data_IF_989072807165
#
_entry.id   IF_989072807165
#
_cell.length_a   1.000
_cell.length_b   1.000
_cell.length_c   1.000
_cell.angle_alpha   90.00
_cell.angle_beta   90.00
_cell.angle_gamma   90.00
#
_symmetry.space_group_name_H-M   'P 1'
#
loop_
_entity.id
_entity.type
_entity.pdbx_description
1 polymer ?
#
# COMPACT_ATOMS: atom_id res chain seq x y z
N UNK A 1 21.84 46.97 -36.05
CA UNK A 1 19.90 47.12 -35.77
C UNK A 1 19.59 46.16 -35.41
N UNK A 2 19.46 46.23 -33.91
CA UNK A 2 19.13 44.83 -33.19
C UNK A 2 17.49 44.08 -33.62
N UNK A 3 17.43 43.31 -33.03
CA UNK A 3 15.89 42.17 -32.92
C UNK A 3 16.32 40.82 -33.29
N UNK A 4 15.51 40.13 -32.56
CA UNK A 4 14.74 39.80 -31.15
C UNK A 4 14.76 38.56 -31.36
N UNK A 5 14.91 37.95 -29.77
CA UNK A 5 14.79 36.28 -29.51
C UNK A 5 13.50 36.40 -29.52
N UNK A 6 12.71 35.10 -29.59
CA UNK A 6 11.18 34.95 -29.81
C UNK A 6 11.06 32.97 -29.60
N UNK A 7 11.89 32.26 -28.83
CA UNK A 7 11.61 31.00 -28.30
C UNK A 7 10.54 30.77 -27.30
N UNK A 8 9.01 30.79 -27.91
CA UNK A 8 7.87 30.57 -26.51
C UNK A 8 8.26 29.16 -25.77
N UNK A 9 8.61 29.82 -24.71
CA UNK A 9 8.86 28.71 -23.41
C UNK A 9 6.34 28.06 -23.81
N UNK A 10 6.49 26.60 -24.06
CA UNK A 10 5.25 26.10 -23.66
C UNK A 10 5.30 26.09 -22.01
N UNK A 11 4.00 25.90 -21.15
CA UNK A 11 4.00 25.57 -19.80
C UNK A 11 3.89 24.38 -19.41
N UNK A 12 4.24 24.07 -18.64
CA UNK A 12 4.71 22.39 -18.21
C UNK A 12 2.92 22.00 -18.06
N UNK A 13 2.06 21.19 -18.78
CA UNK A 13 1.14 20.60 -18.51
C UNK A 13 1.33 19.60 -17.69
N UNK A 14 0.84 20.14 -16.59
CA UNK A 14 0.17 18.82 -15.25
C UNK A 14 -0.40 17.52 -15.67
N UNK A 15 0.37 16.36 -15.76
CA UNK A 15 -0.50 15.40 -16.15
C UNK A 15 -2.09 15.23 -15.55
N UNK A 16 -2.47 15.95 -15.89
CA UNK A 16 -4.30 15.18 -15.38
C UNK A 16 -4.26 13.13 -15.55
N UNK A 17 -4.33 13.11 -14.67
CA UNK A 17 -5.27 11.53 -14.92
C UNK A 17 -4.34 10.74 -15.44
N UNK A 18 -3.30 10.49 -15.31
CA UNK A 18 -2.84 9.15 -15.87
C UNK A 18 -3.16 7.85 -15.04
N UNK A 19 -4.58 7.41 -15.77
CA UNK A 19 -4.39 5.86 -15.16
C UNK A 19 -3.28 5.24 -14.92
N UNK A 20 -3.36 5.58 -13.23
CA UNK A 20 -2.10 3.92 -12.45
C UNK A 20 -2.22 2.80 -13.33
N UNK A 21 -1.26 2.40 -13.82
CA UNK A 21 -0.60 1.82 -14.88
C UNK A 21 -0.02 0.40 -13.94
N UNK A 22 -1.10 -0.18 -13.62
CA UNK A 22 -0.94 -1.57 -12.59
C UNK A 22 -0.24 -2.76 -13.46
N UNK A 23 0.20 -2.41 -14.79
CA UNK A 23 0.85 -3.59 -15.56
C UNK A 23 1.93 -3.69 -14.88
N UNK A 24 3.06 -2.79 -14.26
CA UNK A 24 4.31 -3.00 -13.90
C UNK A 24 4.49 -3.61 -12.08
N UNK A 25 3.81 -4.72 -12.16
CA UNK A 25 4.13 -5.71 -10.81
C UNK A 25 5.24 -6.29 -11.24
N UNK A 26 6.40 -6.06 -10.48
CA UNK A 26 7.53 -7.43 -10.46
C UNK A 26 6.90 -8.37 -10.02
N UNK A 27 7.88 -10.15 -11.08
CA UNK A 27 7.53 -11.40 -11.06
C UNK A 27 7.42 -11.64 -9.37
N UNK A 28 8.41 -11.33 -8.50
CA UNK A 28 8.42 -11.23 -7.25
C UNK A 28 6.68 -10.86 -6.75
N UNK A 29 6.64 -9.76 -6.73
CA UNK A 29 4.49 -9.17 -6.37
C UNK A 29 4.10 -10.09 -6.54
N UNK A 30 3.89 -10.23 -7.89
CA UNK A 30 2.95 -11.44 -8.29
C UNK A 30 2.80 -12.39 -8.00
N UNK A 31 3.82 -13.13 -7.11
CA UNK A 31 4.04 -14.67 -6.87
C UNK A 31 3.88 -14.48 -5.57
N UNK A 32 3.78 -13.10 -4.45
CA UNK A 32 3.63 -13.12 -3.58
C UNK A 32 2.11 -12.77 -3.42
N UNK A 33 1.57 -11.81 -3.80
CA UNK A 33 -0.19 -11.69 -4.46
C UNK A 33 -1.02 -12.99 -4.60
N UNK A 34 -0.40 -13.90 -5.36
CA UNK A 34 -0.98 -15.46 -6.06
C UNK A 34 -0.76 -16.38 -4.81
N UNK A 35 0.37 -16.21 -3.78
CA UNK A 35 0.59 -16.89 -2.50
C UNK A 35 -0.57 -16.48 -1.57
N UNK A 36 -0.80 -15.39 -1.64
CA UNK A 36 -1.79 -14.57 -0.21
C UNK A 36 -3.34 -14.46 -0.71
N UNK A 37 -3.57 -15.01 -2.82
CA UNK A 37 -4.61 -15.33 -2.93
C UNK A 37 -5.54 -16.40 -2.65
N UNK A 38 -3.98 -17.48 -2.57
CA UNK A 38 -4.07 -19.15 -2.30
C UNK A 38 -4.38 -19.13 -1.29
N UNK A 39 -3.71 -18.84 0.02
CA UNK A 39 -4.10 -18.77 1.26
C UNK A 39 -5.61 -18.43 1.72
N UNK A 40 -6.44 -17.52 1.03
CA UNK A 40 -7.06 -17.18 1.55
C UNK A 40 -7.03 -15.11 2.03
N UNK A 41 -7.46 -14.51 1.57
CA UNK A 41 -7.07 -12.96 1.63
C UNK A 41 -8.14 -12.56 3.04
N UNK A 42 -9.23 -12.92 2.96
CA UNK A 42 -10.40 -12.77 4.53
C UNK A 42 -9.52 -13.43 5.42
N UNK A 43 -9.22 -14.84 5.48
CA UNK A 43 -9.10 -15.36 6.44
C UNK A 43 -7.44 -15.01 7.20
N UNK A 44 -6.30 -14.66 6.32
CA UNK A 44 -5.07 -13.74 6.37
C UNK A 44 -5.80 -12.77 7.04
N UNK A 45 -6.55 -11.85 6.56
CA UNK A 45 -7.06 -10.50 7.31
C UNK A 45 -7.29 -10.29 8.57
N UNK A 46 -8.18 -11.62 8.94
CA UNK A 46 -8.91 -12.32 10.31
C UNK A 46 -7.74 -12.81 11.21
N UNK A 47 -6.72 -13.26 10.88
CA UNK A 47 -5.81 -13.86 11.33
C UNK A 47 -4.89 -13.06 11.69
N UNK A 48 -4.43 -11.39 11.41
CA UNK A 48 -3.33 -10.43 11.37
C UNK A 48 -4.27 -9.77 12.44
N UNK A 49 -5.55 -9.13 12.04
CA UNK A 49 -6.36 -8.44 12.80
C UNK A 49 -6.22 -9.23 14.51
N UNK A 50 -6.60 -10.67 14.88
CA UNK A 50 -6.64 -10.98 15.90
C UNK A 50 -4.92 -11.31 16.65
N UNK A 51 -4.13 -11.35 15.99
CA UNK A 51 -2.57 -11.10 16.61
C UNK A 51 -2.59 -9.66 16.83
N UNK A 52 -2.91 -8.67 16.59
CA UNK A 52 -3.11 -7.12 16.91
C UNK A 52 -3.85 -7.12 17.94
N UNK A 53 -5.03 -7.47 17.99
CA UNK A 53 -5.96 -7.15 19.32
C UNK A 53 -5.31 -7.54 20.61
N UNK A 54 -4.73 -9.37 20.00
CA UNK A 54 -3.58 -9.65 21.04
C UNK A 54 -2.51 -9.42 21.85
N UNK A 55 -2.17 -8.63 20.81
CA UNK A 55 -1.00 -7.54 21.27
C UNK A 55 -1.47 -6.17 21.86
N UNK A 56 -2.60 -5.91 21.71
CA UNK A 56 -3.21 -4.68 22.14
C UNK A 56 -3.29 -4.53 23.34
N UNK A 57 -4.63 -5.63 23.46
CA UNK A 57 -5.21 -5.89 24.93
C UNK A 57 -4.48 -6.93 25.77
N UNK A 58 -4.10 -8.24 25.14
CA UNK A 58 -3.23 -8.74 26.43
C UNK A 58 -1.56 -8.63 26.94
N UNK A 59 -0.96 -7.55 25.93
CA UNK A 59 0.49 -7.37 26.03
C UNK A 59 0.34 -6.51 27.77
N UNK A 60 0.79 -7.04 28.42
CA UNK A 60 1.25 -6.02 29.83
C UNK A 60 2.39 -5.10 29.99
N UNK A 61 2.80 -5.04 29.05
CA UNK A 61 4.43 -4.19 28.39
C UNK A 61 3.45 -3.05 27.53
N UNK A 62 4.04 -1.47 28.37
CA UNK A 62 3.93 -0.71 27.16
C UNK A 62 4.84 -0.93 26.18
N UNK A 63 3.74 0.35 25.25
CA UNK A 63 4.68 -0.47 23.69
C UNK A 63 5.75 0.98 23.66
N UNK A 64 6.70 0.59 23.03
CA UNK A 64 7.78 1.71 22.73
C UNK A 64 7.46 2.22 21.17
N UNK A 65 8.06 2.82 20.47
CA UNK A 65 7.44 3.75 19.21
C UNK A 65 7.92 2.48 18.02
N UNK A 66 8.89 1.86 18.17
CA UNK A 66 9.03 0.74 17.25
C UNK A 66 7.99 -0.59 16.96
N UNK A 67 7.26 -0.48 18.20
CA UNK A 67 6.44 -1.83 18.67
C UNK A 67 4.96 -1.31 18.13
N UNK A 68 4.67 0.29 18.26
CA UNK A 68 3.28 0.86 18.03
C UNK A 68 3.23 1.44 16.43
N UNK A 69 4.90 1.24 15.97
CA UNK A 69 4.88 1.52 14.14
C UNK A 69 4.49 -0.13 13.49
N UNK A 70 5.21 -0.89 14.46
CA UNK A 70 4.75 -2.25 13.78
C UNK A 70 3.84 -2.86 13.98
N UNK A 71 2.47 -2.51 15.20
CA UNK A 71 1.22 -2.86 14.90
C UNK A 71 0.42 -1.76 14.05
N UNK A 72 0.61 -0.67 13.39
CA UNK A 72 -0.01 0.36 12.78
C UNK A 72 0.64 -0.71 11.04
N UNK A 73 1.66 -1.00 11.24
CA UNK A 73 1.61 -1.70 9.62
C UNK A 73 1.13 -3.02 9.41
N UNK A 74 0.84 -3.58 10.60
CA UNK A 74 0.00 -4.82 10.97
C UNK A 74 -1.19 -4.72 10.09
N UNK A 75 -1.85 -3.43 10.93
CA UNK A 75 -3.38 -2.61 10.68
C UNK A 75 -3.74 -2.33 9.33
N UNK A 76 -2.14 -1.91 8.89
CA UNK A 76 -2.27 -1.39 6.74
C UNK A 76 -2.29 -2.65 6.44
N UNK A 77 -1.52 -4.02 6.65
CA UNK A 77 -1.41 -4.64 5.65
C UNK A 77 -3.10 -5.80 6.05
N UNK A 78 -3.92 -5.90 7.01
CA UNK A 78 -5.12 -6.76 7.14
C UNK A 78 -5.96 -5.66 6.41
N UNK A 79 -5.82 -4.27 6.61
CA UNK A 79 -7.27 -3.80 5.54
C UNK A 79 -6.93 -3.94 4.06
N UNK A 80 -5.67 -3.43 3.64
CA UNK A 80 -5.26 -3.74 1.94
C UNK A 80 -5.57 -5.07 2.09
N UNK A 81 -5.55 -6.50 2.60
CA UNK A 81 -5.79 -7.88 2.36
C UNK A 81 -7.60 -7.67 2.31
N UNK A 82 -8.08 -6.92 3.19
CA UNK A 82 -9.55 -7.12 3.22
C UNK A 82 -10.05 -6.61 2.14
N UNK A 83 -9.69 -5.48 1.23
CA UNK A 83 -10.40 -4.72 0.39
C UNK A 83 -10.14 -5.89 -0.58
N UNK A 84 -8.79 -6.21 -0.34
CA UNK A 84 -8.47 -7.12 -1.76
C UNK A 84 -9.94 -8.52 -1.31
N UNK A 85 -10.18 -8.74 -1.20
CA UNK A 85 -11.22 -9.76 -0.44
C UNK A 85 -12.54 -9.47 -1.07
N UNK A 86 -12.38 -8.17 -1.17
CA UNK A 86 -14.09 -7.21 -1.49
C UNK A 86 -14.15 -7.32 -2.91
N UNK A 87 -12.78 -7.50 -3.47
CA UNK A 87 -12.53 -7.47 -5.34
C UNK A 87 -12.39 -8.66 -6.10
N UNK A 88 -12.37 -10.00 -4.23
CA UNK A 88 -11.82 -11.07 -5.57
C UNK A 88 -13.03 -11.96 -5.64
#
# INVERSE_FOLDING_TARGET
MRTSNGQGNNPVREPEGTPLDTRHVSKAQYLFLAALQFHGFADLAASLHCIHDLALYHSQIPFDEAEKSALYDLKLLWEGLERMAQES
#
